data_IF_405015334985
#
_entry.id   IF_405015334985
#
_cell.length_a   1.000
_cell.length_b   1.000
_cell.length_c   1.000
_cell.angle_alpha   90.00
_cell.angle_beta   90.00
_cell.angle_gamma   90.00
#
_symmetry.space_group_name_H-M   'P 1'
#
loop_
_entity.id
_entity.type
_entity.pdbx_description
1 polymer ?
#
# COMPACT_ATOMS: atom_id res chain seq x y z
N UNK A 1 -21.98 2.70 -28.04
CA UNK A 1 -21.74 1.36 -27.74
C UNK A 1 -20.52 0.65 -28.12
N UNK A 2 -20.03 0.80 -29.17
CA UNK A 2 -18.63 0.44 -29.08
C UNK A 2 -16.97 0.30 -28.90
N UNK A 3 -17.16 1.79 -27.91
CA UNK A 3 -15.93 1.80 -27.19
C UNK A 3 -15.85 0.37 -26.13
N UNK A 4 -16.77 -0.51 -25.96
CA UNK A 4 -16.56 -1.66 -24.90
C UNK A 4 -15.24 -2.55 -24.99
N UNK A 5 -14.74 -2.54 -26.57
CA UNK A 5 -13.91 -3.60 -26.45
C UNK A 5 -12.51 -2.77 -27.17
N UNK A 6 -12.06 -1.76 -26.72
CA UNK A 6 -11.22 -0.51 -26.94
C UNK A 6 -10.69 -0.16 -25.41
N UNK A 7 -11.33 -0.28 -24.42
CA UNK A 7 -10.72 0.26 -22.93
C UNK A 7 -10.38 -1.25 -22.02
N UNK A 8 -11.07 -2.26 -22.52
CA UNK A 8 -10.32 -3.91 -22.19
C UNK A 8 -9.21 -4.15 -22.39
N UNK A 9 -8.45 -3.82 -23.20
CA UNK A 9 -6.87 -4.00 -23.35
C UNK A 9 -6.27 -3.19 -22.62
N UNK A 10 -6.51 -1.98 -22.82
CA UNK A 10 -5.92 -0.94 -21.66
C UNK A 10 -5.85 -0.61 -20.30
N UNK A 11 -6.88 -1.26 -19.97
CA UNK A 11 -7.42 -1.56 -18.11
C UNK A 11 -6.38 -2.67 -18.32
N UNK A 12 -6.36 -3.49 -19.01
CA UNK A 12 -5.23 -4.50 -18.56
C UNK A 12 -4.09 -4.38 -18.47
N UNK A 13 -3.37 -3.52 -19.46
CA UNK A 13 -2.04 -2.74 -19.69
C UNK A 13 -1.99 -2.18 -18.46
N UNK A 14 -2.48 -1.51 -17.99
CA UNK A 14 -2.45 -0.14 -16.86
C UNK A 14 -2.37 -1.03 -15.43
N UNK A 15 -3.19 -1.87 -15.31
CA UNK A 15 -3.19 -3.15 -14.24
C UNK A 15 -1.70 -3.86 -14.44
N UNK A 16 -1.57 -4.22 -15.38
CA UNK A 16 0.41 -4.50 -15.31
C UNK A 16 0.69 -3.57 -14.85
N UNK A 17 0.97 -2.37 -15.35
CA UNK A 17 1.96 -1.23 -14.99
C UNK A 17 1.26 -1.22 -13.18
N UNK A 18 0.56 -1.62 -12.51
CA UNK A 18 0.37 -0.61 -11.33
C UNK A 18 1.32 -2.19 -10.52
N UNK A 19 1.01 -3.42 -11.24
CA UNK A 19 1.91 -4.34 -10.13
C UNK A 19 3.15 -4.26 -10.38
N UNK A 20 3.84 -3.28 -11.55
CA UNK A 20 5.32 -3.26 -11.36
C UNK A 20 5.87 -2.71 -10.53
N UNK A 21 5.34 -1.75 -9.66
CA UNK A 21 5.67 -1.44 -8.23
C UNK A 21 5.84 -2.61 -7.01
N UNK A 22 5.66 -3.82 -7.29
CA UNK A 22 5.88 -5.30 -6.83
C UNK A 22 6.79 -5.01 -6.41
N UNK A 23 7.49 -4.98 -7.98
CA UNK A 23 8.98 -6.18 -7.88
C UNK A 23 10.16 -5.30 -6.94
N UNK A 24 9.63 -3.07 -6.85
CA UNK A 24 10.77 -2.73 -6.19
C UNK A 24 10.73 -2.99 -4.68
N UNK A 25 9.94 -3.98 -4.22
CA UNK A 25 9.51 -4.34 -2.65
C UNK A 25 10.93 -5.08 -2.74
N UNK A 26 11.55 -5.00 -0.98
CA UNK A 26 12.31 -5.68 -0.99
C UNK A 26 12.17 -7.29 -0.17
N UNK A 27 12.52 -8.83 -1.17
CA UNK A 27 11.89 -10.01 -0.36
C UNK A 27 12.83 -10.28 0.40
N UNK A 28 14.03 -9.85 0.77
CA UNK A 28 14.86 -10.84 1.53
C UNK A 28 14.45 -10.30 3.57
N UNK A 29 14.29 -8.93 3.63
CA UNK A 29 13.61 -8.20 4.57
C UNK A 29 12.33 -8.20 5.42
N UNK A 30 11.76 -9.60 6.07
CA UNK A 30 10.73 -9.83 6.62
C UNK A 30 9.83 -8.42 7.03
N UNK A 31 10.62 -7.16 7.70
CA UNK A 31 9.87 -5.94 8.13
C UNK A 31 8.97 -5.29 6.82
N UNK A 32 9.36 -5.64 5.72
CA UNK A 32 9.01 -4.79 4.56
C UNK A 32 8.08 -6.06 3.35
N UNK A 33 8.86 -7.43 3.53
CA UNK A 33 7.67 -8.14 2.81
C UNK A 33 6.48 -8.57 3.58
N UNK A 34 6.32 -8.60 4.76
CA UNK A 34 5.03 -8.63 5.83
C UNK A 34 4.14 -7.84 5.55
N UNK A 35 4.59 -6.23 6.13
CA UNK A 35 3.73 -4.70 5.36
C UNK A 35 2.80 -4.61 4.49
N UNK A 36 3.65 -5.29 3.07
CA UNK A 36 3.47 -5.26 1.93
C UNK A 36 2.44 -6.15 1.65
N UNK A 37 2.63 -7.77 1.98
CA UNK A 37 1.73 -8.53 1.80
C UNK A 37 0.60 -8.65 2.51
N UNK A 38 0.36 -7.56 3.96
CA UNK A 38 -0.89 -7.60 4.22
C UNK A 38 -1.79 -6.17 3.29
N UNK A 39 -0.62 -5.51 2.86
CA UNK A 39 -1.94 -4.29 2.13
C UNK A 39 -2.11 -5.04 1.08
N UNK A 40 -1.00 -5.72 0.05
CA UNK A 40 -2.11 -6.74 -1.15
C UNK A 40 -3.38 -7.37 -0.59
N UNK A 41 -2.91 -8.01 0.30
CA UNK A 41 -4.37 -8.63 1.26
C UNK A 41 -5.94 -7.84 1.45
N UNK A 42 -5.20 -6.65 2.39
CA UNK A 42 -6.37 -5.76 2.50
C UNK A 42 -7.03 -5.20 1.26
N UNK A 43 -6.02 -5.05 0.20
CA UNK A 43 -6.64 -4.16 -0.89
C UNK A 43 -7.08 -5.27 -1.84
N UNK A 44 -7.17 -6.75 -2.06
CA UNK A 44 -8.11 -7.45 -2.20
C UNK A 44 -9.57 -7.52 -1.31
N UNK A 45 -9.32 -7.50 -0.07
CA UNK A 45 -10.40 -7.66 0.59
C UNK A 45 -11.77 -6.27 0.59
N UNK A 46 -10.49 -5.14 0.18
CA UNK A 46 -11.88 -4.02 0.43
C UNK A 46 -12.34 -3.33 -1.07
N UNK A 47 -11.95 -4.35 -1.88
CA UNK A 47 -11.93 -3.69 -3.23
C UNK A 47 -11.41 -1.95 -3.38
N UNK A 48 -10.84 -1.79 -2.81
CA UNK A 48 -10.30 -0.39 -2.77
C UNK A 48 -8.50 -0.13 -3.19
N UNK A 49 -8.08 0.28 -3.87
CA UNK A 49 -6.64 0.21 -3.85
C UNK A 49 -6.07 1.21 -3.01
N UNK A 50 -6.75 2.54 -2.63
CA UNK A 50 -6.50 3.70 -2.22
C UNK A 50 -6.54 2.81 -0.16
N UNK A 51 -7.87 2.00 -0.07
CA UNK A 51 -7.79 1.87 1.64
C UNK A 51 -6.98 0.60 1.76
N UNK A 52 -6.79 -0.29 1.02
CA UNK A 52 -5.67 -1.35 1.19
C UNK A 52 -4.20 -0.72 1.48
N UNK A 53 -3.76 0.32 0.28
CA UNK A 53 -2.61 1.00 0.64
C UNK A 53 -2.60 1.99 1.59
N UNK A 54 -3.38 3.28 2.21
CA UNK A 54 -3.02 3.47 3.69
C UNK A 54 -2.90 2.59 4.26
N UNK A 55 -4.01 1.47 4.59
CA UNK A 55 -3.42 0.68 6.07
C UNK A 55 -1.98 -0.31 5.35
N UNK A 56 -1.74 -0.60 4.74
CA UNK A 56 -0.01 -0.49 4.31
C UNK A 56 0.75 0.18 4.73
N UNK A 57 0.70 1.49 4.34
CA UNK A 57 1.44 2.61 4.65
C UNK A 57 1.54 3.17 6.39
N UNK A 58 0.83 2.28 7.00
CA UNK A 58 0.53 2.73 8.58
C UNK A 58 1.31 1.45 8.63
N UNK A 59 0.91 0.37 8.12
CA UNK A 59 1.40 -1.09 8.87
C UNK A 59 3.06 -1.46 8.63
N UNK A 60 3.70 -0.72 7.90
CA UNK A 60 4.99 -0.58 7.31
C UNK A 60 6.07 -0.65 8.69
N UNK A 61 6.20 1.33 9.27
CA UNK A 61 6.50 1.73 10.04
C UNK A 61 6.11 0.94 11.36
N UNK A 62 4.99 0.53 11.74
CA UNK A 62 4.90 -0.43 13.03
C UNK A 62 5.07 -1.90 13.24
N UNK A 63 5.65 -2.50 11.54
CA UNK A 63 6.51 -3.53 11.64
C UNK A 63 7.89 -3.64 12.00
N UNK A 64 8.45 -1.81 11.33
CA UNK A 64 9.53 -1.06 11.46
C UNK A 64 10.18 -1.56 13.04
N UNK A 65 9.29 -0.45 13.71
CA UNK A 65 9.33 -0.12 15.30
C UNK A 65 9.23 -1.60 16.02
N UNK A 66 8.18 -2.57 15.68
CA UNK A 66 8.25 -3.91 16.58
C UNK A 66 9.57 -4.65 16.18
N UNK A 67 10.36 -4.36 15.11
CA UNK A 67 11.14 -5.46 14.74
C UNK A 67 13.01 -4.45 15.53
N UNK A 68 12.39 -3.25 16.14
CA UNK A 68 13.94 -3.03 16.95
C UNK A 68 14.46 -1.91 16.03
N UNK A 69 14.24 -1.57 14.84
CA UNK A 69 14.91 -1.10 13.86
C UNK A 69 14.50 0.39 13.55
N UNK A 70 13.73 1.67 14.55
CA UNK A 70 13.21 2.58 13.85
C UNK A 70 13.82 3.55 12.63
N UNK A 71 15.47 3.04 12.84
CA UNK A 71 16.52 3.82 12.39
C UNK A 71 16.25 3.73 10.82
N UNK A 72 16.03 2.69 10.56
CA UNK A 72 15.64 2.35 8.45
C UNK A 72 14.43 3.07 8.19
N UNK A 73 13.74 3.36 8.85
CA UNK A 73 12.59 4.10 8.42
C UNK A 73 12.86 5.48 7.61
N UNK A 74 12.91 5.70 6.54
CA UNK A 74 12.90 6.46 6.12
C UNK A 74 11.82 7.53 6.47
N UNK A 75 12.26 9.06 6.70
CA UNK A 75 11.15 10.04 6.93
C UNK A 75 10.26 10.28 6.28
N UNK A 76 10.25 9.93 5.13
CA UNK A 76 9.14 10.48 4.16
C UNK A 76 8.05 9.10 4.21
N UNK A 77 8.49 7.89 4.99
CA UNK A 77 7.21 6.57 4.70
C UNK A 77 6.75 7.26 6.31
N UNK A 78 7.18 7.64 7.60
CA UNK A 78 6.33 8.31 8.80
C UNK A 78 5.95 9.68 8.66
N UNK A 79 6.41 9.87 7.42
CA UNK A 79 5.52 11.24 7.43
C UNK A 79 3.97 11.00 6.65
N UNK A 80 4.11 10.15 5.48
CA UNK A 80 3.27 9.17 5.26
C UNK A 80 2.13 8.26 5.78
N UNK A 81 2.65 7.81 7.13
CA UNK A 81 2.03 7.08 7.85
C UNK A 81 1.44 8.09 8.68
N UNK A 82 1.92 8.78 9.59
CA UNK A 82 1.49 9.97 10.64
C UNK A 82 -0.21 10.67 9.63
N UNK A 83 -0.02 10.84 8.10
CA UNK A 83 -0.92 11.60 7.60
C UNK A 83 -1.79 10.76 7.21
N UNK A 84 -2.04 10.07 7.43
CA UNK A 84 -2.57 8.51 7.00
C UNK A 84 -3.46 7.92 8.39
N UNK A 85 -2.22 7.72 9.13
CA UNK A 85 -2.79 7.95 10.86
C UNK A 85 -4.07 9.14 11.27
N UNK A 86 -3.53 10.04 10.90
CA UNK A 86 -4.35 11.56 11.03
C UNK A 86 -5.53 11.08 10.09
N UNK A 87 -5.86 10.77 9.08
CA UNK A 87 -6.94 11.04 8.15
C UNK A 87 -7.49 9.79 8.89
N UNK A 88 -7.16 8.71 9.07
CA UNK A 88 -7.87 7.53 9.95
C UNK A 88 -9.05 8.25 11.25
N UNK A 89 -7.88 8.69 11.79
CA UNK A 89 -8.04 9.30 13.30
C UNK A 89 -9.17 10.50 13.61
N UNK A 90 -9.51 11.01 12.15
CA UNK A 90 -9.86 12.27 11.84
C UNK A 90 -11.42 11.90 10.91
N UNK A 91 -11.02 11.01 9.96
CA UNK A 91 -12.30 10.29 9.41
C UNK A 91 -13.75 9.66 10.67
N UNK A 92 -12.61 8.94 11.36
CA UNK A 92 -13.59 7.97 11.91
C UNK A 92 -14.66 9.36 13.25
N UNK A 93 -14.65 10.62 13.56
CA UNK A 93 -15.75 11.04 14.15
C UNK A 93 -16.90 11.91 12.79
N UNK A 94 -16.93 11.21 11.70
CA UNK A 94 -17.77 11.93 10.92
C UNK A 94 -18.23 10.80 9.70
#
# INVERSE_FOLDING_TARGET
>A
QALRFAYGPALIVVGAMMLESIRRIDFDDLTELVPAFATIVMMIFTYNIANGLTAGLVLYPLMKLLAGRPREIGGGSIVLAALCLVWYVFGLPH
#
